data_IF_864582544098
#
_entry.id   IF_864582544098
#
_cell.length_a   1.000
_cell.length_b   1.000
_cell.length_c   1.000
_cell.angle_alpha   90.00
_cell.angle_beta   90.00
_cell.angle_gamma   90.00
#
_symmetry.space_group_name_H-M   'P 1'
#
loop_
_entity.id
_entity.type
_entity.pdbx_description
1 polymer ?
#
# COMPACT_ATOMS: atom_id res chain seq x y z
N UNK A 1 52.69 -4.52 -14.30
CA UNK A 1 52.40 -3.24 -15.28
C UNK A 1 51.31 -3.39 -15.78
N UNK A 2 50.15 -1.85 -16.03
CA UNK A 2 49.91 -1.51 -16.88
C UNK A 2 48.72 -2.37 -17.61
N UNK A 3 47.18 -2.84 -17.58
CA UNK A 3 46.51 -2.55 -18.59
C UNK A 3 46.39 -0.84 -19.02
N UNK A 4 46.12 -0.74 -19.72
CA UNK A 4 44.31 -0.99 -21.05
C UNK A 4 44.60 -0.72 -22.16
N UNK A 5 43.44 -1.16 -23.24
CA UNK A 5 42.61 -0.25 -24.38
C UNK A 5 42.42 -0.69 -25.59
N UNK A 6 41.67 -0.36 -26.15
CA UNK A 6 41.36 -0.04 -27.16
C UNK A 6 41.24 -1.10 -28.55
N UNK A 7 40.58 -1.66 -28.86
CA UNK A 7 39.05 -0.52 -29.92
C UNK A 7 38.50 -1.24 -30.58
N UNK A 8 37.06 -0.23 -30.10
CA UNK A 8 36.30 0.10 -31.45
C UNK A 8 35.32 1.23 -30.95
N UNK A 9 35.07 2.03 -32.28
CA UNK A 9 34.44 3.08 -32.57
C UNK A 9 33.19 3.18 -33.67
N UNK A 10 32.47 4.03 -34.51
CA UNK A 10 32.27 6.32 -33.53
C UNK A 10 30.43 5.85 -33.78
N UNK A 11 29.77 6.24 -33.14
CA UNK A 11 28.61 6.53 -33.50
C UNK A 11 28.04 7.77 -32.69
N UNK A 12 27.76 9.14 -32.47
CA UNK A 12 26.72 9.73 -31.78
C UNK A 12 25.96 9.52 -32.27
N UNK A 13 24.32 9.96 -31.58
CA UNK A 13 22.98 10.14 -31.78
C UNK A 13 22.50 10.91 -31.26
N UNK A 14 21.88 12.02 -31.73
CA UNK A 14 21.10 12.91 -31.05
C UNK A 14 19.86 12.11 -29.53
N UNK A 15 20.19 12.46 -28.31
CA UNK A 15 19.30 11.88 -27.59
C UNK A 15 18.10 12.86 -27.63
N UNK A 16 16.91 11.86 -28.67
CA UNK A 16 15.49 12.14 -28.28
C UNK A 16 15.03 12.13 -26.84
N UNK A 17 14.26 12.46 -26.36
CA UNK A 17 14.06 12.46 -24.97
C UNK A 17 13.18 11.12 -25.48
N UNK A 18 13.18 10.16 -24.66
CA UNK A 18 12.00 9.03 -24.37
C UNK A 18 10.55 9.67 -24.21
N UNK A 19 9.67 10.06 -25.01
CA UNK A 19 8.71 10.08 -24.75
C UNK A 19 7.88 8.82 -23.94
N UNK A 20 7.01 9.62 -23.05
CA UNK A 20 6.42 8.68 -22.39
C UNK A 20 5.30 7.68 -23.58
N UNK A 21 5.08 6.22 -23.07
CA UNK A 21 4.11 5.75 -24.50
C UNK A 21 2.68 6.06 -23.96
N UNK A 22 2.05 6.48 -25.58
CA UNK A 22 0.45 6.83 -25.49
C UNK A 22 -0.05 5.95 -24.64
N UNK A 23 -1.07 6.16 -24.02
CA UNK A 23 -1.98 5.50 -23.10
C UNK A 23 -2.85 4.46 -23.37
N UNK A 24 -2.50 4.24 -25.12
CA UNK A 24 -3.00 2.92 -25.78
C UNK A 24 -1.97 1.63 -25.90
N UNK A 25 -1.04 2.36 -25.44
CA UNK A 25 0.52 1.13 -25.28
C UNK A 25 1.02 0.91 -24.10
N UNK A 26 0.77 1.69 -23.04
CA UNK A 26 0.73 1.34 -22.06
C UNK A 26 -0.38 -0.07 -21.31
N UNK A 27 0.39 -1.03 -21.42
CA UNK A 27 0.00 -2.70 -20.86
C UNK A 27 -1.15 -2.15 -19.85
N UNK A 28 -2.64 -2.15 -20.28
CA UNK A 28 -3.53 -1.79 -19.33
C UNK A 28 -3.88 -2.94 -18.73
N UNK A 29 -3.33 -3.07 -17.20
CA UNK A 29 -3.59 -4.06 -16.36
C UNK A 29 -4.71 -3.83 -15.29
N UNK A 30 -5.80 -3.68 -16.38
CA UNK A 30 -7.12 -3.32 -15.67
C UNK A 30 -7.77 -5.04 -15.99
N UNK A 31 -7.07 -6.05 -15.14
CA UNK A 31 -7.67 -6.81 -14.65
C UNK A 31 -9.26 -6.72 -14.07
N UNK A 32 -10.16 -6.26 -14.20
CA UNK A 32 -11.31 -5.87 -13.71
C UNK A 32 -11.74 -6.87 -12.98
N UNK A 33 -10.93 -8.15 -12.22
CA UNK A 33 -11.28 -9.35 -11.39
C UNK A 33 -10.06 -9.37 -10.85
N UNK A 34 -9.26 -8.53 -10.33
CA UNK A 34 -8.41 -8.67 -9.55
C UNK A 34 -9.02 -8.98 -8.18
N UNK A 35 -9.58 -9.83 -7.58
CA UNK A 35 -9.67 -10.38 -6.49
C UNK A 35 -8.57 -10.30 -5.31
N UNK A 36 -8.41 -9.15 -4.86
CA UNK A 36 -7.12 -9.77 -4.07
C UNK A 36 -7.69 -10.13 -2.76
N UNK A 37 -7.08 -11.54 -2.83
CA UNK A 37 -7.51 -12.44 -1.39
C UNK A 37 -6.68 -12.29 -0.45
N UNK A 38 -7.60 -10.84 0.44
CA UNK A 38 -7.14 -10.17 1.56
C UNK A 38 -7.31 -11.33 2.72
N UNK A 39 -6.95 -12.36 2.20
CA UNK A 39 -7.29 -13.39 3.78
C UNK A 39 -6.34 -13.27 5.03
N UNK A 40 -5.56 -12.26 4.70
CA UNK A 40 -4.71 -12.03 5.50
C UNK A 40 -4.15 -10.62 6.65
N UNK A 41 -4.72 -10.03 5.96
CA UNK A 41 -5.30 -8.58 6.34
C UNK A 41 -5.34 -8.23 7.96
N UNK A 42 -5.99 -9.40 8.76
CA UNK A 42 -6.12 -9.30 9.88
C UNK A 42 -7.40 -8.30 10.25
N UNK A 43 -6.93 -7.55 11.78
CA UNK A 43 -8.43 -7.03 11.82
C UNK A 43 -8.19 -5.23 11.70
N UNK A 44 -8.78 -4.50 10.95
CA UNK A 44 -9.11 -3.48 10.51
C UNK A 44 -9.48 -2.19 12.25
N UNK A 45 -8.47 -1.36 11.92
CA UNK A 45 -8.75 -0.12 12.89
C UNK A 45 -9.43 1.03 12.60
N UNK A 46 -10.28 1.52 12.92
CA UNK A 46 -10.70 3.10 13.00
C UNK A 46 -9.59 4.24 14.07
N UNK A 47 -9.59 4.84 12.75
CA UNK A 47 -8.60 5.72 13.33
C UNK A 47 -9.65 7.22 14.52
N UNK A 48 -9.14 8.39 14.63
CA UNK A 48 -9.37 9.32 15.32
C UNK A 48 -9.95 10.39 14.51
N UNK A 49 -9.35 10.28 12.88
CA UNK A 49 -9.80 11.31 11.83
C UNK A 49 -11.18 10.56 10.74
N UNK A 50 -11.82 9.38 11.66
CA UNK A 50 -12.57 8.42 10.77
C UNK A 50 -11.90 7.80 9.78
N UNK A 51 -10.64 7.73 9.45
CA UNK A 51 -10.26 6.60 8.31
C UNK A 51 -9.99 5.51 9.02
N UNK A 52 -9.70 4.27 8.07
CA UNK A 52 -9.86 2.90 8.38
C UNK A 52 -8.58 2.25 7.96
N UNK A 53 -7.33 1.87 9.06
CA UNK A 53 -6.09 1.23 8.48
C UNK A 53 -6.42 -0.25 9.23
N UNK A 54 -5.06 -0.93 8.55
CA UNK A 54 -5.00 -2.14 8.52
C UNK A 54 -4.12 -2.28 9.73
N UNK A 55 -3.94 -3.19 10.65
CA UNK A 55 -2.08 -3.71 11.18
C UNK A 55 -1.37 -4.52 10.44
N UNK A 56 -0.33 -3.48 10.21
CA UNK A 56 0.78 -4.13 9.37
C UNK A 56 1.28 -5.45 10.08
N UNK A 57 1.74 -5.35 10.93
CA UNK A 57 2.01 -6.63 12.40
C UNK A 57 1.38 -7.21 11.95
N UNK A 58 0.36 -7.33 11.93
CA UNK A 58 -0.83 -8.92 12.15
C UNK A 58 -0.44 -10.18 12.06
N UNK A 59 0.15 -10.70 10.85
CA UNK A 59 0.51 -11.89 10.64
C UNK A 59 1.98 -11.99 11.74
N UNK A 60 2.96 -10.92 12.11
CA UNK A 60 3.71 -11.64 12.85
C UNK A 60 3.50 -11.53 14.44
N UNK A 61 2.59 -11.26 14.77
CA UNK A 61 1.98 -11.23 16.06
C UNK A 61 1.63 -13.18 16.58
N UNK A 62 2.60 -13.09 17.83
CA UNK A 62 1.59 -14.81 19.08
C UNK A 62 0.40 -14.40 18.60
N UNK A 63 -0.27 -15.70 19.26
CA UNK A 63 -1.72 -15.74 18.92
C UNK A 63 -2.47 -15.39 20.54
N UNK A 64 -1.66 -15.07 21.87
CA UNK A 64 -1.91 -14.30 22.52
C UNK A 64 -1.50 -12.92 22.70
N UNK A 65 -0.97 -12.44 21.74
CA UNK A 65 -1.08 -10.77 21.44
C UNK A 65 -2.06 -10.58 20.58
N UNK A 66 -2.33 -11.64 19.90
CA UNK A 66 -3.65 -11.41 19.00
C UNK A 66 -4.97 -11.41 19.56
N UNK A 67 -5.31 -12.05 20.37
CA UNK A 67 -6.17 -12.20 21.15
C UNK A 67 -6.49 -10.73 22.04
N UNK A 68 -4.97 -10.15 22.66
CA UNK A 68 -4.85 -9.21 23.30
C UNK A 68 -5.32 -8.05 22.43
N UNK A 69 -4.96 -8.17 21.48
CA UNK A 69 -4.99 -6.81 20.51
C UNK A 69 -6.49 -6.50 19.94
N UNK A 70 -7.25 -8.23 19.66
CA UNK A 70 -8.86 -7.78 19.29
C UNK A 70 -9.48 -7.56 20.61
N UNK A 71 -9.01 -7.91 21.60
CA UNK A 71 -10.15 -7.39 22.28
C UNK A 71 -9.73 -5.73 23.11
N UNK A 72 -8.85 -5.34 22.79
CA UNK A 72 -8.39 -3.61 23.11
C UNK A 72 -8.95 -3.24 21.56
N UNK A 73 -9.17 -3.90 20.56
CA UNK A 73 -9.37 -2.73 19.32
C UNK A 73 -11.13 -2.94 19.68
N UNK A 74 -11.25 -3.31 19.92
CA UNK A 74 -13.05 -4.17 19.82
C UNK A 74 -13.04 -2.29 20.69
N UNK A 75 -13.26 -2.78 21.78
CA UNK A 75 -13.44 -1.36 22.50
C UNK A 75 -12.75 -0.02 22.45
N UNK A 76 -11.65 0.13 21.46
CA UNK A 76 -11.12 1.57 21.17
C UNK A 76 -12.21 1.44 19.59
N UNK A 77 -12.29 1.03 18.63
CA UNK A 77 -13.00 0.95 17.74
C UNK A 77 -14.26 1.45 17.73
N UNK A 78 -15.34 1.06 18.79
CA UNK A 78 -16.23 1.24 19.41
C UNK A 78 -16.09 2.73 20.12
N UNK A 79 -15.49 2.52 20.98
CA UNK A 79 -15.42 4.41 21.46
C UNK A 79 -15.32 5.39 20.21
N UNK A 80 -14.59 5.06 18.86
CA UNK A 80 -14.37 6.27 18.28
C UNK A 80 -15.39 6.45 17.28
N UNK A 81 -16.09 5.17 16.99
CA UNK A 81 -17.35 4.93 16.21
C UNK A 81 -18.19 5.88 17.06
N UNK A 82 -18.66 5.74 18.30
CA UNK A 82 -19.27 6.14 19.03
C UNK A 82 -19.16 8.33 18.81
N UNK A 83 -17.74 8.06 19.09
CA UNK A 83 -17.18 9.52 18.87
C UNK A 83 -17.41 10.11 17.70
N UNK A 84 -17.20 9.40 16.50
CA UNK A 84 -17.44 10.14 15.18
C UNK A 84 -19.01 10.21 14.63
N UNK A 85 -19.96 9.45 15.34
CA UNK A 85 -21.48 9.12 15.35
C UNK A 85 -22.31 10.16 15.92
N UNK A 86 -21.80 10.82 17.22
CA UNK A 86 -22.21 11.85 17.83
C UNK A 86 -21.51 13.48 17.48
N UNK A 87 -20.63 13.63 16.27
CA UNK A 87 -19.99 14.49 16.28
C UNK A 87 -20.82 14.67 14.19
N UNK A 88 -21.22 13.75 13.59
CA UNK A 88 -22.04 13.77 12.92
C UNK A 88 -23.69 14.23 12.91
N UNK A 89 -23.73 13.44 14.12
CA UNK A 89 -25.46 14.24 14.86
C UNK A 89 -25.29 15.03 15.02
N UNK A 90 -24.09 16.20 15.60
CA UNK A 90 -23.98 17.55 15.98
C UNK A 90 -24.00 18.54 14.79
N UNK A 91 -23.90 18.01 13.72
CA UNK A 91 -23.62 18.66 12.26
C UNK A 91 -24.95 18.82 11.25
#
# INVERSE_FOLDING_TARGET
MSDPNNTNETASQPSVPLGLPAPSDVPTSTEPNNVIKLDHLGPMVVNSDGTISRIANWQNLSDIEKERSLRLLAKRNNARMQSLKAKEEAQ
#
